data_IF_688392876085
#
_entry.id   IF_688392876085
#
_cell.length_a   1.000
_cell.length_b   1.000
_cell.length_c   1.000
_cell.angle_alpha   90.00
_cell.angle_beta   90.00
_cell.angle_gamma   90.00
#
_symmetry.space_group_name_H-M   'P 1'
#
loop_
_entity.id
_entity.type
_entity.pdbx_description
1 polymer ?
#
# COMPACT_ATOMS: atom_id res chain seq x y z
N UNK A 1 -25.74 -9.63 -5.99
CA UNK A 1 -24.50 -9.76 -5.55
C UNK A 1 -23.53 -9.07 -6.53
N UNK A 2 -24.32 -8.22 -7.42
CA UNK A 2 -23.66 -7.91 -8.55
C UNK A 2 -23.17 -6.27 -7.63
N UNK A 3 -23.75 -5.53 -7.53
CA UNK A 3 -23.88 -4.34 -6.58
C UNK A 3 -22.50 -3.93 -5.22
N UNK A 4 -22.80 -5.29 -4.59
CA UNK A 4 -21.64 -5.54 -3.44
C UNK A 4 -20.35 -5.69 -4.26
N UNK A 5 -19.79 -6.33 -5.35
CA UNK A 5 -18.32 -6.31 -5.85
C UNK A 5 -18.36 -5.47 -6.44
N UNK A 6 -19.16 -4.19 -6.79
CA UNK A 6 -18.52 -2.94 -7.17
C UNK A 6 -18.66 -2.09 -6.13
N UNK A 7 -19.18 -2.45 -5.29
CA UNK A 7 -18.89 -1.21 -4.11
C UNK A 7 -17.25 -1.94 -3.49
N UNK A 8 -17.50 -3.16 -3.08
CA UNK A 8 -15.84 -3.87 -2.62
C UNK A 8 -14.86 -3.30 -3.64
N UNK A 9 -14.79 -3.09 -4.86
CA UNK A 9 -13.97 -2.81 -5.62
C UNK A 9 -13.78 -1.07 -5.47
N UNK A 10 -14.67 -0.58 -5.88
CA UNK A 10 -14.55 0.56 -5.40
C UNK A 10 -14.08 1.31 -3.79
N UNK A 11 -14.48 0.96 -3.23
CA UNK A 11 -13.89 1.15 -1.88
C UNK A 11 -12.34 1.06 -1.69
N UNK A 12 -12.04 0.04 -2.19
CA UNK A 12 -10.79 -0.96 -2.36
C UNK A 12 -9.67 0.51 -2.91
N UNK A 13 -10.51 0.43 -4.25
CA UNK A 13 -9.32 1.85 -4.12
C UNK A 13 -9.40 2.89 -3.91
N UNK A 14 -10.53 3.52 -3.22
CA UNK A 14 -10.78 4.76 -2.55
C UNK A 14 -10.03 4.75 -1.55
N UNK A 15 -9.57 3.60 -0.37
CA UNK A 15 -8.42 3.13 0.65
C UNK A 15 -7.03 3.65 0.10
N UNK A 16 -7.21 2.84 -1.33
CA UNK A 16 -5.60 3.20 -1.98
C UNK A 16 -5.51 4.44 -2.07
N UNK A 17 -6.41 5.46 -2.98
CA UNK A 17 -6.15 6.76 -3.21
C UNK A 17 -5.89 7.58 -1.72
N UNK A 18 -6.74 7.62 -0.90
CA UNK A 18 -6.44 8.06 0.00
C UNK A 18 -5.37 7.87 1.10
N UNK A 19 -4.75 6.74 1.00
CA UNK A 19 -3.62 6.46 2.00
C UNK A 19 -2.43 6.73 0.55
N UNK A 20 -2.14 6.50 -0.17
CA UNK A 20 -1.23 6.92 -1.39
C UNK A 20 -0.83 8.41 -1.38
N UNK A 21 -2.15 9.39 -1.21
CA UNK A 21 -2.25 10.56 -0.90
C UNK A 21 -1.94 11.22 0.10
N UNK A 22 -1.80 10.81 1.24
CA UNK A 22 -1.30 11.08 2.61
C UNK A 22 0.31 10.73 2.45
N UNK A 23 0.32 9.59 2.25
CA UNK A 23 1.81 8.94 2.24
C UNK A 23 2.82 9.90 1.66
N UNK A 24 2.16 10.25 0.22
CA UNK A 24 2.93 10.95 -0.52
C UNK A 24 3.19 12.42 -0.55
N UNK A 25 2.16 13.08 0.55
CA UNK A 25 2.35 14.11 0.84
C UNK A 25 3.23 14.31 2.17
N UNK A 26 3.64 13.34 2.84
CA UNK A 26 4.12 13.35 3.84
C UNK A 26 5.84 12.10 3.67
N UNK A 27 5.65 12.28 2.75
CA UNK A 27 7.05 11.80 2.24
C UNK A 27 8.34 12.53 2.77
N UNK A 28 9.21 12.34 2.84
CA UNK A 28 10.40 12.98 3.22
C UNK A 28 11.75 13.15 1.77
N UNK A 29 11.73 14.41 1.63
CA UNK A 29 12.39 14.66 0.22
C UNK A 29 13.75 14.05 -0.14
N UNK A 30 14.40 13.72 1.02
CA UNK A 30 15.38 12.96 1.14
C UNK A 30 15.82 12.00 1.72
N UNK A 31 16.78 11.48 2.81
CA UNK A 31 17.21 10.17 3.64
C UNK A 31 16.45 10.58 5.19
N UNK A 32 15.28 9.69 5.15
CA UNK A 32 14.97 9.70 7.08
C UNK A 32 15.54 9.09 7.90
N UNK A 33 15.47 9.28 8.63
CA UNK A 33 15.69 8.46 10.32
C UNK A 33 15.91 6.79 10.19
N UNK A 34 16.90 6.20 10.47
CA UNK A 34 17.02 4.89 10.24
C UNK A 34 17.54 4.24 9.38
N UNK A 35 16.53 3.41 8.55
CA UNK A 35 17.27 2.23 7.74
C UNK A 35 17.19 2.54 6.38
N UNK A 36 16.14 3.96 6.16
CA UNK A 36 15.89 4.94 4.90
C UNK A 36 16.90 4.93 3.99
N UNK A 37 17.97 5.62 4.80
CA UNK A 37 19.25 5.92 4.67
C UNK A 37 20.15 4.51 3.40
N UNK A 38 20.08 3.74 3.92
CA UNK A 38 20.45 2.43 3.92
C UNK A 38 19.80 2.00 2.99
N UNK A 39 18.70 1.44 3.00
CA UNK A 39 18.11 1.10 2.02
C UNK A 39 18.71 2.07 0.74
N UNK A 40 17.94 3.49 1.06
CA UNK A 40 18.70 4.51 -0.79
C UNK A 40 19.86 4.32 -1.07
N UNK A 41 20.58 4.06 -0.08
CA UNK A 41 22.10 3.86 -0.62
C UNK A 41 22.50 2.55 -1.43
N UNK A 42 21.56 1.48 -0.71
CA UNK A 42 22.07 0.28 -0.94
C UNK A 42 21.06 0.49 -3.10
N UNK A 43 20.01 0.39 -2.50
CA UNK A 43 19.60 0.42 -4.01
C UNK A 43 19.92 1.18 -4.63
N UNK A 44 20.75 2.28 -4.71
CA UNK A 44 20.76 3.43 -5.93
C UNK A 44 22.43 2.63 -6.44
N UNK A 45 23.14 2.02 -5.77
CA UNK A 45 24.09 1.26 -6.07
C UNK A 45 24.05 0.00 -6.94
N UNK A 46 22.77 -0.93 -6.44
CA UNK A 46 22.42 -2.38 -5.96
C UNK A 46 23.54 -2.84 -5.55
N UNK A 47 23.64 -2.16 -4.34
CA UNK A 47 24.35 -3.25 -3.11
C UNK A 47 23.77 -4.21 -1.89
N UNK A 48 24.52 -5.26 -1.53
CA UNK A 48 23.29 -6.13 -0.47
C UNK A 48 23.91 -5.30 0.49
N UNK A 49 22.41 -5.01 1.11
CA UNK A 49 21.89 -4.72 2.58
C UNK A 49 21.86 -5.69 3.36
N UNK A 50 21.48 -5.64 4.51
CA UNK A 50 21.51 -6.40 5.66
C UNK A 50 20.75 -7.44 5.41
N UNK A 51 21.56 -8.81 5.71
CA UNK A 51 20.89 -10.27 5.20
C UNK A 51 19.73 -10.35 6.19
N UNK A 52 18.32 -11.50 5.13
CA UNK A 52 18.51 -11.82 4.55
C UNK A 52 18.13 -10.87 2.93
N UNK A 53 18.57 -9.34 3.12
CA UNK A 53 17.92 -8.50 2.21
C UNK A 53 16.78 -8.32 1.62
N UNK A 54 16.31 -7.39 1.04
CA UNK A 54 15.16 -7.23 -0.27
C UNK A 54 15.23 -6.80 -1.35
N UNK A 55 15.26 -8.17 -2.30
CA UNK A 55 16.41 -7.99 -3.40
C UNK A 55 15.30 -7.51 -4.32
N UNK A 56 13.81 -7.67 -4.27
CA UNK A 56 12.54 -7.45 -4.99
C UNK A 56 12.68 -5.92 -4.88
N UNK A 57 12.86 -5.47 -3.76
CA UNK A 57 12.55 -3.60 -3.06
C UNK A 57 13.70 -3.09 -4.05
N UNK A 58 15.10 -3.87 -4.11
CA UNK A 58 16.47 -2.81 -4.18
C UNK A 58 16.33 -2.85 -6.11
N UNK A 59 15.69 -3.59 -6.47
CA UNK A 59 15.40 -3.59 -7.85
C UNK A 59 14.00 -2.86 -8.36
N UNK A 60 13.47 -2.88 -7.84
CA UNK A 60 12.28 -1.69 -8.08
C UNK A 60 12.38 -0.48 -7.91
N UNK A 61 13.34 -0.34 -6.75
CA UNK A 61 14.02 1.15 -6.25
C UNK A 61 14.93 1.48 -7.17
N UNK A 62 15.86 0.72 -7.56
CA UNK A 62 16.79 0.96 -8.64
C UNK A 62 16.19 1.45 -9.82
N UNK A 63 15.31 0.86 -10.54
CA UNK A 63 14.55 1.09 -11.90
C UNK A 63 13.51 2.82 -11.59
N UNK A 64 13.23 3.04 -10.30
CA UNK A 64 12.76 4.40 -9.79
C UNK A 64 13.41 5.45 -9.58
N UNK A 65 15.01 4.62 -9.75
CA UNK A 65 16.37 5.95 -9.26
C UNK A 65 16.39 6.44 -10.88
N UNK A 66 15.98 5.54 -11.89
CA UNK A 66 16.56 6.04 -13.58
C UNK A 66 15.91 7.23 -14.14
N UNK A 67 15.04 7.37 -13.51
CA UNK A 67 14.19 8.29 -13.97
C UNK A 67 14.24 9.51 -13.14
N UNK A 68 15.26 9.89 -12.04
CA UNK A 68 15.83 10.89 -11.26
C UNK A 68 16.85 11.80 -11.99
N UNK A 69 16.78 12.81 -11.96
CA UNK A 69 18.06 13.98 -12.55
C UNK A 69 18.94 14.54 -11.50
N UNK A 70 18.75 13.75 -10.23
CA UNK A 70 19.92 14.36 -9.14
C UNK A 70 19.61 13.18 -7.88
N UNK A 71 20.56 12.94 -6.74
CA UNK A 71 20.50 12.00 -5.80
C UNK A 71 19.84 12.70 -5.05
N UNK A 72 19.19 13.90 -4.70
CA UNK A 72 17.89 14.20 -3.72
C UNK A 72 16.94 13.55 -4.59
N UNK A 73 16.27 13.42 -6.12
CA UNK A 73 15.56 13.29 -6.34
C UNK A 73 15.37 11.45 -6.44
N UNK A 74 16.25 11.03 -6.60
CA UNK A 74 16.63 9.71 -6.57
C UNK A 74 16.02 8.96 -5.46
N UNK A 75 16.52 9.73 -3.94
CA UNK A 75 15.71 9.54 -2.59
C UNK A 75 14.61 9.80 -2.35
N UNK A 76 13.78 10.20 -3.40
CA UNK A 76 12.64 11.35 -3.54
C UNK A 76 11.42 9.64 -4.38
N UNK A 77 12.36 9.26 -4.60
CA UNK A 77 11.40 8.28 -5.80
C UNK A 77 11.28 7.19 -4.93
N UNK A 78 12.63 6.71 -4.16
CA UNK A 78 12.60 5.53 -3.67
C UNK A 78 11.28 5.43 -2.83
N UNK A 79 11.45 6.85 -1.94
CA UNK A 79 10.51 7.18 -0.96
C UNK A 79 9.04 6.92 -1.20
N UNK A 80 8.72 7.69 -2.39
CA UNK A 80 7.47 7.55 -3.15
C UNK A 80 7.26 6.37 -3.39
N UNK A 81 8.06 5.11 -4.42
CA UNK A 81 7.82 3.73 -4.27
C UNK A 81 7.77 3.73 -3.24
N UNK A 82 7.94 3.34 -1.39
CA UNK A 82 7.98 2.76 -0.44
C UNK A 82 6.30 2.97 -0.01
N UNK A 83 5.81 4.56 0.00
CA UNK A 83 4.84 5.37 -0.03
C UNK A 83 3.14 4.74 -0.98
N UNK A 84 3.97 4.47 -2.11
CA UNK A 84 2.92 3.35 -3.11
C UNK A 84 2.43 1.79 -2.57
N UNK A 85 4.06 1.78 -2.23
CA UNK A 85 3.58 0.03 -2.02
C UNK A 85 2.46 -0.11 -0.81
N UNK A 86 3.12 0.92 -0.36
CA UNK A 86 1.94 0.79 1.92
C UNK A 86 0.93 1.37 1.28
N UNK A 87 0.69 1.88 0.36
CA UNK A 87 -0.97 2.33 0.03
C UNK A 87 -0.84 1.01 -0.57
N UNK A 88 -0.85 0.53 -1.37
CA UNK A 88 -0.84 -1.27 -1.69
C UNK A 88 -1.42 -1.97 -0.50
N UNK A 89 -1.14 -1.95 0.45
CA UNK A 89 -0.94 -2.89 1.53
C UNK A 89 -2.16 -2.92 1.91
N UNK A 90 -2.50 -1.59 2.46
CA UNK A 90 -3.87 -0.67 3.14
C UNK A 90 -5.45 -1.26 2.13
N UNK A 91 -5.18 -1.33 0.62
CA UNK A 91 -6.19 -1.77 -0.45
C UNK A 91 -6.22 -3.01 0.18
N UNK A 92 -5.21 -4.23 -0.14
CA UNK A 92 -5.00 -5.61 0.20
C UNK A 92 -5.65 -6.22 1.46
N UNK A 93 -5.33 -5.13 2.64
CA UNK A 93 -6.04 -5.51 3.87
C UNK A 93 -7.27 -4.96 4.31
N UNK A 94 -8.33 -4.40 3.29
CA UNK A 94 -9.42 -3.33 3.13
C UNK A 94 -10.17 -4.75 2.46
N UNK A 95 -9.48 -5.26 1.38
CA UNK A 95 -10.09 -6.26 0.80
C UNK A 95 -9.91 -7.71 1.76
N UNK A 96 -9.15 -8.09 2.55
CA UNK A 96 -8.88 -9.40 3.21
C UNK A 96 -9.94 -9.01 4.33
N UNK A 97 -10.17 -7.88 5.09
CA UNK A 97 -11.38 -7.77 5.93
C UNK A 97 -12.74 -7.95 5.49
N UNK A 98 -12.48 -7.26 4.72
CA UNK A 98 -13.92 -7.38 3.77
C UNK A 98 -14.04 -9.16 3.06
N UNK A 99 -13.34 -9.61 2.50
CA UNK A 99 -13.31 -11.54 2.37
C UNK A 99 -13.91 -12.07 3.72
N UNK A 100 -12.49 -11.70 5.06
CA UNK A 100 -12.93 -12.45 5.93
C UNK A 100 -14.45 -12.38 6.45
N UNK A 101 -14.85 -11.13 6.83
CA UNK A 101 -16.04 -10.56 7.75
C UNK A 101 -17.33 -11.36 6.40
N UNK A 102 -17.60 -11.24 5.21
CA UNK A 102 -18.03 -11.54 3.91
C UNK A 102 -18.14 -13.29 4.92
N UNK A 103 -16.93 -14.25 4.91
CA UNK A 103 -17.08 -15.47 4.94
C UNK A 103 -17.92 -15.79 6.38
N UNK A 104 -17.66 -14.68 6.89
CA UNK A 104 -18.31 -15.15 8.56
C UNK A 104 -19.80 -14.83 8.65
N UNK A 105 -20.57 -13.58 7.40
CA UNK A 105 -21.79 -13.18 7.59
C UNK A 105 -22.95 -14.34 6.50
N UNK A 106 -22.28 -14.96 5.28
CA UNK A 106 -22.88 -15.27 4.30
C UNK A 106 -22.32 -16.86 3.98
N UNK A 107 -22.74 -17.50 4.91
CA UNK A 107 -23.47 -18.51 4.72
C UNK A 107 -24.73 -18.70 3.28
N UNK A 108 -23.49 -18.33 2.27
CA UNK A 108 -24.25 -19.23 0.94
C UNK A 108 -25.96 -17.91 0.29
N UNK A 109 -26.42 -17.35 1.14
CA UNK A 109 -27.79 -17.06 1.34
C UNK A 109 -27.49 -15.59 0.82
N UNK A 110 -28.04 -14.92 -0.01
CA UNK A 110 -28.65 -13.17 0.00
C UNK A 110 -27.93 -12.30 0.80
N UNK A 111 -27.20 -11.58 1.03
CA UNK A 111 -26.89 -10.84 2.06
C UNK A 111 -27.99 -9.48 1.92
N UNK A 112 -28.54 -8.99 3.57
CA UNK A 112 -29.39 -7.67 3.86
C UNK A 112 -28.21 -6.61 3.72
N UNK A 113 -29.30 -5.51 3.19
CA UNK A 113 -28.47 -4.32 3.05
C UNK A 113 -27.41 -3.83 4.18
N UNK A 114 -28.01 -4.30 5.67
CA UNK A 114 -27.50 -4.05 6.82
C UNK A 114 -26.32 -4.52 6.58
N UNK A 115 -25.90 -6.46 6.75
CA UNK A 115 -24.92 -6.84 6.41
C UNK A 115 -23.70 -6.57 5.08
N UNK A 116 -24.20 -6.12 4.30
CA UNK A 116 -23.54 -5.32 3.20
C UNK A 116 -22.64 -4.40 4.02
N UNK A 117 -23.10 -3.42 4.07
CA UNK A 117 -22.93 -2.21 5.31
C UNK A 117 -21.85 -2.25 6.04
N UNK A 118 -22.08 -3.31 7.30
CA UNK A 118 -21.34 -3.96 8.20
C UNK A 118 -20.32 -4.50 7.93
N UNK A 119 -19.83 -5.30 6.58
CA UNK A 119 -19.08 -5.64 5.78
C UNK A 119 -17.85 -4.83 5.39
N UNK A 120 -18.83 -3.53 4.56
CA UNK A 120 -17.70 -2.85 3.82
C UNK A 120 -17.08 -1.79 5.17
N UNK A 121 -17.99 -1.30 5.73
CA UNK A 121 -17.17 -0.60 6.93
C UNK A 121 -16.36 -1.38 7.83
N UNK A 122 -16.66 -2.47 8.35
CA UNK A 122 -15.48 -2.68 8.83
C UNK A 122 -13.53 -3.50 8.01
N UNK A 123 -14.26 -3.22 6.80
CA UNK A 123 -13.40 -2.97 5.93
C UNK A 123 -12.33 -1.69 5.91
N UNK A 124 -13.41 -0.90 6.01
CA UNK A 124 -12.56 0.19 6.21
C UNK A 124 -12.12 1.16 7.47
N UNK A 125 -12.87 0.74 8.01
CA UNK A 125 -12.43 1.02 10.08
C UNK A 125 -10.67 0.52 9.66
N UNK A 126 -11.09 -1.20 9.81
CA UNK A 126 -10.02 -1.70 10.09
C UNK A 126 -8.64 -1.82 9.02
N UNK A 127 -8.71 -1.13 7.78
CA UNK A 127 -7.99 -0.61 6.90
C UNK A 127 -7.00 0.40 7.26
N UNK A 128 -7.67 1.39 7.81
CA UNK A 128 -7.54 3.13 7.35
C UNK A 128 -7.23 3.41 9.40
N UNK A 129 -7.63 2.20 10.20
CA UNK A 129 -6.77 2.33 11.70
C UNK A 129 -5.52 2.93 11.88
#
# INVERSE_FOLDING_TARGET
MKNFKIYNRTLGWLTFLTAAAVYLMTIEPTTSLWDCGEFIASAYKLEVGHPPGAPLHMIMARVATLFASSNATAAKMINALSALASAFTIMFLFWTITHLANKIFAGNKEKTRGQMIAVLASGLVGAMA
#
